data_IF_534401105713
#
_entry.id   IF_534401105713
#
_cell.length_a   1.000
_cell.length_b   1.000
_cell.length_c   1.000
_cell.angle_alpha   90.00
_cell.angle_beta   90.00
_cell.angle_gamma   90.00
#
_symmetry.space_group_name_H-M   'P 1'
#
loop_
_entity.id
_entity.type
_entity.pdbx_description
1 polymer ?
#
# COMPACT_ATOMS: atom_id res chain seq x y z
N UNK A 1 -20.27 -12.92 -15.21
CA UNK A 1 -18.98 -14.04 -14.75
C UNK A 1 -17.72 -13.11 -15.50
N UNK A 2 -16.84 -12.48 -14.62
CA UNK A 2 -15.01 -12.49 -14.67
C UNK A 2 -14.57 -13.41 -15.08
N UNK A 3 -13.88 -13.59 -15.93
CA UNK A 3 -12.92 -14.58 -16.48
C UNK A 3 -11.86 -14.26 -14.99
N UNK A 4 -11.36 -15.90 -14.75
CA UNK A 4 -10.49 -16.05 -13.64
C UNK A 4 -9.24 -15.18 -14.15
N UNK A 5 -8.28 -14.44 -13.59
CA UNK A 5 -7.05 -13.80 -14.04
C UNK A 5 -6.15 -15.18 -14.11
N UNK A 6 -5.74 -15.42 -15.21
CA UNK A 6 -4.77 -16.68 -15.23
C UNK A 6 -3.38 -16.08 -14.09
N UNK A 7 -2.86 -17.37 -13.71
CA UNK A 7 -1.88 -17.03 -12.46
C UNK A 7 -0.53 -15.84 -13.47
N UNK A 8 -0.72 -15.00 -12.40
CA UNK A 8 0.22 -14.16 -12.81
C UNK A 8 1.52 -14.41 -11.83
N UNK A 9 2.48 -14.21 -12.26
CA UNK A 9 3.71 -14.05 -10.75
C UNK A 9 3.25 -12.86 -10.13
N UNK A 10 3.45 -12.31 -9.03
CA UNK A 10 3.46 -11.38 -7.91
C UNK A 10 4.63 -10.57 -8.18
N UNK A 11 4.08 -9.35 -9.69
CA UNK A 11 4.33 -8.45 -10.38
C UNK A 11 3.95 -7.32 -9.49
N UNK A 12 4.96 -6.08 -8.91
CA UNK A 12 5.32 -5.14 -8.10
C UNK A 12 3.94 -4.34 -8.37
N UNK A 13 3.63 -3.90 -7.52
CA UNK A 13 2.57 -2.60 -8.39
C UNK A 13 2.63 -1.28 -8.33
N UNK A 14 2.12 -0.89 -9.61
CA UNK A 14 2.51 0.25 -9.94
C UNK A 14 1.89 1.85 -9.11
N UNK A 15 3.04 2.22 -8.55
CA UNK A 15 2.90 3.62 -7.90
C UNK A 15 3.35 4.75 -8.23
N UNK A 16 1.63 5.80 -7.89
CA UNK A 16 2.16 7.23 -7.60
C UNK A 16 1.81 7.67 -6.86
N UNK A 17 2.70 8.74 -6.21
CA UNK A 17 2.75 9.35 -5.22
C UNK A 17 2.23 10.67 -5.24
N UNK A 18 0.98 11.41 -4.56
CA UNK A 18 0.60 12.72 -4.54
C UNK A 18 0.61 13.02 -3.07
N UNK A 19 1.34 14.12 -2.85
CA UNK A 19 1.97 14.45 -1.12
C UNK A 19 1.90 15.93 -1.25
N UNK A 20 1.58 16.20 -0.24
CA UNK A 20 1.50 17.66 0.23
C UNK A 20 3.28 17.96 1.15
N UNK A 21 4.14 17.19 0.99
CA UNK A 21 5.53 16.71 1.53
C UNK A 21 6.32 18.36 1.33
N UNK A 22 6.53 19.03 2.56
CA UNK A 22 7.64 20.02 3.57
C UNK A 22 6.28 21.14 3.67
N UNK A 23 5.01 20.48 3.77
CA UNK A 23 3.88 21.43 4.12
C UNK A 23 3.66 21.86 5.58
N UNK A 24 2.02 20.94 5.78
CA UNK A 24 1.77 21.45 7.42
C UNK A 24 2.54 20.61 8.55
N UNK A 25 2.87 19.36 8.00
CA UNK A 25 3.31 18.34 8.70
C UNK A 25 4.62 17.32 8.43
N UNK A 26 5.37 16.98 9.13
CA UNK A 26 6.28 16.28 8.58
C UNK A 26 6.31 15.29 8.54
N UNK A 27 5.25 14.17 8.88
CA UNK A 27 4.75 12.82 8.25
C UNK A 27 5.04 12.64 6.89
N UNK A 28 4.77 13.34 6.29
CA UNK A 28 4.98 13.65 4.48
C UNK A 28 6.61 12.53 4.47
N UNK A 29 7.45 13.33 4.76
CA UNK A 29 8.66 13.53 4.92
C UNK A 29 9.00 12.10 5.75
N UNK A 30 8.83 11.31 6.43
CA UNK A 30 8.90 10.04 7.24
C UNK A 30 8.34 9.21 6.06
N UNK A 31 7.04 9.44 6.14
CA UNK A 31 6.58 8.52 4.92
C UNK A 31 7.25 8.03 3.92
N UNK A 32 7.96 9.20 3.16
CA UNK A 32 8.41 9.07 1.78
C UNK A 32 9.81 8.34 2.40
N UNK A 33 10.56 9.01 3.46
CA UNK A 33 12.09 8.08 3.64
C UNK A 33 11.56 6.32 4.33
N UNK A 34 10.36 6.32 4.69
CA UNK A 34 9.54 5.14 4.64
C UNK A 34 9.56 3.75 3.05
N UNK A 35 8.76 4.63 2.47
CA UNK A 35 8.14 4.57 1.34
C UNK A 35 10.19 3.86 -0.29
N UNK A 36 10.71 4.73 0.42
CA UNK A 36 12.41 4.88 -0.50
C UNK A 36 12.48 3.51 0.11
N UNK A 37 12.85 3.12 1.12
CA UNK A 37 13.06 1.66 1.74
C UNK A 37 12.44 0.40 1.67
N UNK A 38 11.29 0.69 1.14
CA UNK A 38 10.65 -0.50 0.65
C UNK A 38 10.27 -0.03 -0.64
N UNK A 39 11.09 0.27 -1.79
CA UNK A 39 10.92 1.04 -3.13
C UNK A 39 11.14 -0.38 -3.95
N UNK A 40 12.20 -1.14 -3.87
CA UNK A 40 12.00 -2.43 -3.76
C UNK A 40 10.56 -3.09 -3.94
N UNK A 41 9.78 -3.31 -3.16
CA UNK A 41 8.67 -3.98 -3.53
C UNK A 41 7.42 -3.12 -4.90
N UNK A 42 7.69 -1.99 -4.91
CA UNK A 42 6.60 -1.21 -5.62
C UNK A 42 7.11 -1.00 -6.73
N UNK A 43 6.31 -0.52 -8.34
CA UNK A 43 6.84 -0.08 -9.38
C UNK A 43 6.67 1.70 -8.81
N UNK A 44 7.78 2.48 -8.50
CA UNK A 44 7.70 3.95 -8.51
C UNK A 44 7.24 4.68 -9.58
N UNK A 45 6.51 5.39 -10.15
CA UNK A 45 6.27 6.07 -11.68
C UNK A 45 6.06 7.39 -11.71
N UNK A 46 5.66 7.77 -10.00
CA UNK A 46 5.55 9.34 -9.66
C UNK A 46 5.52 9.47 -8.50
N UNK A 47 6.55 10.76 -8.13
CA UNK A 47 6.68 11.38 -7.20
C UNK A 47 5.99 12.83 -7.56
N UNK A 48 4.77 13.65 -6.91
CA UNK A 48 4.58 14.43 -7.51
C UNK A 48 4.05 15.40 -5.44
N UNK A 49 4.95 16.42 -5.89
CA UNK A 49 4.52 17.26 -4.95
C UNK A 49 3.48 18.29 -5.11
N UNK A 50 1.84 18.55 -4.43
CA UNK A 50 0.77 18.94 -4.86
C UNK A 50 0.40 19.70 -3.28
N UNK A 51 -0.37 20.85 -3.37
CA UNK A 51 -1.21 21.36 -2.37
C UNK A 51 -2.11 20.59 -1.62
N UNK A 52 -2.91 20.21 -0.75
CA UNK A 52 -3.58 19.92 0.21
C UNK A 52 -4.71 20.80 0.13
N UNK A 53 -5.33 20.79 1.42
CA UNK A 53 -6.41 21.53 2.31
C UNK A 53 -5.96 23.26 2.50
N UNK A 54 -4.82 23.98 2.29
CA UNK A 54 -4.23 24.94 2.52
C UNK A 54 -2.96 25.18 1.55
N UNK A 55 -2.70 26.38 1.30
CA UNK A 55 -1.56 26.50 0.89
C UNK A 55 -0.59 26.24 0.96
N UNK A 56 0.68 25.81 0.33
CA UNK A 56 2.10 26.05 1.01
C UNK A 56 2.98 25.72 -0.24
N UNK A 57 4.52 26.57 0.03
CA UNK A 57 5.34 26.49 -0.91
C UNK A 57 5.38 24.36 -1.52
N UNK A 58 5.09 24.54 -3.26
CA UNK A 58 6.01 22.99 -3.31
C UNK A 58 6.80 21.98 -2.40
N UNK A 59 6.59 21.31 -2.54
CA UNK A 59 7.92 20.23 -1.39
C UNK A 59 8.93 19.70 -2.27
N UNK A 60 9.08 20.17 -3.19
CA UNK A 60 10.28 19.51 -4.63
C UNK A 60 11.56 19.42 -3.88
N UNK A 61 11.92 20.79 -3.12
CA UNK A 61 13.12 20.79 -2.49
C UNK A 61 13.41 19.54 -1.56
N UNK A 62 12.38 19.13 -0.30
CA UNK A 62 12.46 19.03 0.69
C UNK A 62 12.23 17.34 0.32
N UNK A 63 11.59 16.85 -0.88
CA UNK A 63 11.31 15.85 -1.72
C UNK A 63 12.77 15.33 -1.99
N UNK A 64 13.58 16.55 -2.70
CA UNK A 64 15.01 15.94 -3.88
C UNK A 64 16.30 15.51 -2.44
N UNK A 65 15.54 16.58 -1.44
CA UNK A 65 17.04 16.34 -0.29
C UNK A 65 16.71 15.30 0.47
N UNK A 66 15.18 14.02 0.22
CA UNK A 66 15.27 13.03 0.62
C UNK A 66 15.92 12.01 -0.11
N UNK A 67 16.07 12.20 -1.53
CA UNK A 67 16.59 11.44 -2.73
C UNK A 67 17.59 11.76 -2.67
N UNK A 68 18.52 12.53 -2.27
CA UNK A 68 20.04 13.03 -2.06
C UNK A 68 20.37 12.04 -0.71
N UNK A 69 19.63 11.74 0.14
CA UNK A 69 20.21 11.09 1.29
C UNK A 69 20.06 9.67 0.71
N UNK A 70 18.50 9.18 -0.02
CA UNK A 70 18.73 7.94 -0.40
C UNK A 70 20.13 7.58 -1.39
N UNK A 71 20.33 8.23 -1.95
CA UNK A 71 21.20 7.84 -3.27
C UNK A 71 22.64 7.57 -2.75
N UNK A 72 23.10 8.52 -1.31
CA UNK A 72 24.02 7.90 -0.84
C UNK A 72 23.44 6.34 0.09
N UNK A 73 22.38 6.29 0.30
CA UNK A 73 22.14 4.81 1.09
C UNK A 73 22.18 3.73 -0.47
N UNK A 74 22.03 4.17 -1.55
CA UNK A 74 21.69 3.28 -2.74
C UNK A 74 22.45 1.90 -2.90
N UNK A 75 24.35 2.66 -2.12
CA UNK A 75 25.40 1.43 -2.84
C UNK A 75 25.14 0.42 -1.60
N UNK A 76 24.29 0.54 -0.72
CA UNK A 76 23.95 -0.90 0.10
C UNK A 76 23.23 -1.03 0.21
N UNK A 77 21.66 -0.50 -0.35
CA UNK A 77 20.41 -1.05 -0.51
C UNK A 77 20.37 -2.43 -1.62
N UNK A 78 21.09 -1.79 -2.92
CA UNK A 78 21.12 -2.86 -3.60
C UNK A 78 21.95 -4.06 -3.58
N UNK A 79 22.81 -4.15 -2.58
CA UNK A 79 23.31 -5.25 -1.96
C UNK A 79 22.83 -6.17 -1.61
N UNK A 80 21.73 -5.81 -0.97
CA UNK A 80 20.53 -6.38 -0.15
C UNK A 80 19.24 -6.62 -1.14
N UNK A 81 19.11 -6.17 -1.77
CA UNK A 81 17.92 -6.01 -3.05
C UNK A 81 18.49 -5.80 -4.63
N UNK A 82 18.73 -6.13 -5.51
CA UNK A 82 18.79 -5.23 -6.70
C UNK A 82 17.57 -4.31 -7.53
N UNK A 83 16.82 -5.22 -6.53
CA UNK A 83 14.79 -4.54 -6.75
C UNK A 83 15.26 -2.90 -6.96
N UNK A 84 15.67 -2.25 -6.02
CA UNK A 84 15.53 -0.91 -5.68
C UNK A 84 16.19 -0.12 -6.76
N UNK A 85 15.08 0.80 -7.07
CA UNK A 85 15.49 1.84 -8.26
C UNK A 85 16.46 3.08 -8.15
N UNK A 86 17.12 3.46 -8.66
CA UNK A 86 18.12 4.40 -8.66
C UNK A 86 17.65 5.47 -8.28
N UNK A 87 18.65 6.26 -7.67
CA UNK A 87 17.79 7.72 -7.48
C UNK A 87 17.88 8.40 -8.49
N UNK A 88 18.84 8.95 -9.81
CA UNK A 88 18.40 9.31 -10.93
C UNK A 88 17.02 9.00 -11.57
N UNK A 89 16.80 7.70 -11.55
CA UNK A 89 15.23 6.87 -11.87
C UNK A 89 13.84 7.94 -11.21
N UNK A 90 14.08 7.93 -9.53
CA UNK A 90 13.42 8.81 -8.31
C UNK A 90 13.15 9.84 -9.15
N UNK A 91 14.40 10.36 -9.11
CA UNK A 91 14.46 12.21 -9.63
C UNK A 91 13.48 12.44 -11.01
N UNK A 92 13.23 11.74 -11.72
CA UNK A 92 13.29 11.51 -13.24
C UNK A 92 11.36 11.72 -13.27
N UNK A 93 11.17 11.03 -12.17
CA UNK A 93 9.08 10.90 -11.63
C UNK A 93 8.79 12.04 -10.60
N UNK A 94 9.79 12.68 -10.21
CA UNK A 94 9.53 13.69 -9.01
C UNK A 94 9.38 14.92 -9.61
N UNK A 95 8.09 15.50 -9.38
CA UNK A 95 7.39 16.77 -10.38
C UNK A 95 6.28 17.33 -9.85
N UNK A 96 6.36 18.45 -9.92
CA UNK A 96 5.10 19.19 -9.10
C UNK A 96 3.89 18.74 -9.86
N UNK A 97 3.10 19.12 -9.00
CA UNK A 97 1.55 18.90 -9.11
C UNK A 97 0.89 20.08 -9.10
N UNK A 98 -0.35 20.56 -8.29
CA UNK A 98 -1.21 21.79 -8.39
C UNK A 98 -0.76 22.20 -6.92
N UNK A 99 -0.60 23.59 -7.50
CA UNK A 99 0.09 24.48 -5.98
C UNK A 99 -1.24 25.53 -5.66
N UNK A 100 -2.42 25.27 -6.02
CA UNK A 100 -3.66 26.02 -5.09
C UNK A 100 -4.31 24.61 -4.51
N UNK A 101 -5.24 25.34 -3.69
CA UNK A 101 -5.53 24.48 -3.22
C UNK A 101 -7.08 23.63 -3.98
N UNK A 102 -7.54 21.98 -3.82
CA UNK A 102 -8.60 21.86 -3.89
C UNK A 102 -8.90 21.85 -5.59
N UNK A 103 -10.60 21.91 -5.80
CA UNK A 103 -10.83 21.56 -7.30
C UNK A 103 -10.49 23.14 -7.99
N UNK A 104 -10.87 24.00 -7.13
CA UNK A 104 -10.08 25.67 -7.74
C UNK A 104 -8.96 26.18 -8.61
N UNK A 105 -7.89 24.86 -8.14
CA UNK A 105 -6.94 25.05 -8.96
C UNK A 105 -7.09 23.64 -10.04
N UNK A 106 -8.10 23.25 -10.74
CA UNK A 106 -8.58 22.41 -11.31
C UNK A 106 -9.26 22.71 -12.52
N UNK A 107 -8.98 23.10 -13.95
CA UNK A 107 -9.67 23.15 -15.21
C UNK A 107 -9.14 23.34 -16.46
N UNK A 108 -9.21 24.19 -17.16
CA UNK A 108 -8.47 24.87 -18.76
C UNK A 108 -7.54 25.39 -18.22
N UNK A 109 -6.19 25.40 -18.78
CA UNK A 109 -4.73 26.20 -18.18
C UNK A 109 -4.13 25.58 -16.84
N UNK A 110 -4.82 25.03 -16.20
CA UNK A 110 -4.24 24.39 -14.78
C UNK A 110 -3.58 23.26 -15.25
N UNK A 111 -2.86 22.66 -16.53
CA UNK A 111 -2.43 21.28 -16.33
C UNK A 111 -0.53 21.32 -15.65
N UNK A 112 -0.52 20.58 -14.90
CA UNK A 112 1.05 20.26 -14.34
C UNK A 112 1.40 19.67 -14.80
N UNK A 113 2.80 19.46 -14.41
CA UNK A 113 4.02 18.05 -14.74
C UNK A 113 3.75 16.90 -14.22
N UNK A 114 2.65 16.89 -13.09
CA UNK A 114 2.34 15.74 -12.14
C UNK A 114 1.08 15.41 -12.58
N UNK A 115 0.51 16.22 -13.33
CA UNK A 115 -1.02 15.62 -14.04
C UNK A 115 -0.86 15.38 -15.31
N UNK A 116 0.09 15.52 -16.19
CA UNK A 116 0.90 14.86 -17.41
C UNK A 116 1.51 13.45 -16.94
N UNK A 117 2.11 13.61 -15.77
CA UNK A 117 2.59 12.25 -15.27
C UNK A 117 2.23 11.24 -15.33
N UNK A 118 0.53 11.07 -14.64
CA UNK A 118 -0.31 10.37 -14.32
C UNK A 118 -1.25 10.60 -15.68
N UNK A 119 -1.34 10.96 -16.71
CA UNK A 119 -1.77 10.64 -17.90
C UNK A 119 -1.22 9.81 -18.63
N UNK A 120 0.23 9.67 -18.44
CA UNK A 120 1.35 8.89 -19.33
C UNK A 120 1.32 7.57 -18.89
N UNK A 121 1.38 7.47 -17.10
CA UNK A 121 1.37 6.32 -17.04
C UNK A 121 0.22 5.80 -16.94
N UNK A 122 -1.06 6.33 -16.96
CA UNK A 122 -2.10 5.04 -16.99
C UNK A 122 -2.15 5.05 -18.38
N UNK A 123 -1.98 5.37 -19.85
CA UNK A 123 -1.65 5.60 -21.27
C UNK A 123 -0.96 4.59 -21.54
N UNK A 124 0.16 4.67 -20.52
CA UNK A 124 0.82 3.12 -20.60
C UNK A 124 0.58 1.89 -21.38
N UNK A 125 1.39 0.86 -22.35
CA UNK A 125 1.06 -0.23 -22.62
C UNK A 125 1.27 -1.48 -21.43
N UNK A 126 1.54 -0.93 -19.98
CA UNK A 126 1.45 -1.69 -19.06
C UNK A 126 0.12 -2.17 -18.68
N UNK A 127 -0.09 -3.39 -18.31
CA UNK A 127 -2.04 -4.03 -18.36
C UNK A 127 -1.89 -4.02 -17.26
N UNK A 128 -1.38 -3.52 -16.04
CA UNK A 128 -1.32 -3.30 -14.98
C UNK A 128 -2.10 -2.32 -14.36
N UNK A 129 -2.74 -1.94 -13.46
CA UNK A 129 -3.23 -0.78 -12.74
C UNK A 129 -2.43 0.39 -12.25
N UNK A 130 -2.74 1.50 -12.79
CA UNK A 130 -1.81 2.46 -11.68
C UNK A 130 -2.42 2.70 -10.42
N UNK A 131 -2.24 2.56 -8.87
CA UNK A 131 -2.51 3.47 -7.63
C UNK A 131 -1.76 4.69 -7.72
N UNK A 132 -2.67 5.60 -7.58
CA UNK A 132 -2.37 6.43 -6.73
C UNK A 132 -2.83 6.74 -5.49
N UNK A 133 -1.47 7.08 -4.74
CA UNK A 133 -1.77 7.01 -3.09
C UNK A 133 -1.72 8.44 -2.97
N UNK A 134 -2.60 9.33 -2.13
CA UNK A 134 -2.69 10.58 -1.84
C UNK A 134 -2.45 10.86 -0.41
N UNK A 135 -1.06 11.18 -0.62
CA UNK A 135 -0.89 11.96 0.97
C UNK A 135 -1.55 13.18 1.31
N UNK A 136 -2.05 13.69 0.61
CA UNK A 136 -2.41 15.09 0.55
C UNK A 136 -3.51 15.60 -0.13
N UNK A 137 -3.86 16.32 -0.95
CA UNK A 137 -4.86 16.75 -2.19
C UNK A 137 -5.03 15.75 -3.28
N UNK A 138 -6.50 15.61 -3.51
CA UNK A 138 -6.56 14.65 -4.95
C UNK A 138 -6.67 15.59 -6.23
N UNK A 139 -6.16 16.88 -5.88
CA UNK A 139 -6.34 17.86 -6.78
C UNK A 139 -5.72 18.15 -8.50
N UNK A 140 -4.51 17.28 -8.31
CA UNK A 140 -3.78 16.76 -9.58
C UNK A 140 -4.14 15.81 -10.06
N UNK A 141 -4.55 14.96 -9.65
CA UNK A 141 -5.33 13.59 -10.10
C UNK A 141 -6.42 13.73 -10.53
N UNK A 142 -7.36 15.22 -10.12
CA UNK A 142 -8.37 15.47 -10.54
C UNK A 142 -8.04 16.64 -12.05
N UNK A 143 -7.02 17.26 -12.03
CA UNK A 143 -6.61 18.18 -13.33
C UNK A 143 -6.41 16.63 -14.69
N UNK A 144 -5.57 15.43 -14.14
CA UNK A 144 -5.70 14.78 -14.97
C UNK A 144 -7.13 14.29 -15.72
N UNK A 145 -7.57 13.94 -14.81
CA UNK A 145 -8.76 13.37 -14.91
C UNK A 145 -10.04 14.15 -16.49
N UNK A 146 -9.68 16.04 -15.05
CA UNK A 146 -10.70 16.81 -16.13
C UNK A 146 -10.24 16.53 -17.52
N UNK A 147 -8.59 16.87 -17.80
CA UNK A 147 -8.42 16.61 -19.38
C UNK A 147 -8.85 15.82 -19.75
N UNK A 148 -8.25 14.69 -19.12
CA UNK A 148 -9.10 13.41 -20.19
C UNK A 148 -10.50 13.26 -20.49
N UNK A 149 -11.00 14.21 -19.53
CA UNK A 149 -12.72 13.92 -19.85
C UNK A 149 -13.15 15.10 -20.83
N UNK A 150 -12.32 16.14 -21.16
CA UNK A 150 -12.60 17.39 -21.52
C UNK A 150 -11.86 17.19 -23.46
N UNK A 151 -10.91 16.30 -23.30
CA UNK A 151 -10.17 16.31 -24.67
C UNK A 151 -10.44 14.52 -25.21
N UNK A 152 -11.32 13.20 -24.50
CA UNK A 152 -11.11 12.52 -25.28
C UNK A 152 -12.92 11.84 -25.38
N UNK A 153 -12.74 10.85 -26.07
CA UNK A 153 -14.48 10.37 -26.19
C UNK A 153 -14.38 9.65 -25.06
N UNK A 154 -15.75 9.31 -25.03
CA UNK A 154 -16.68 9.00 -23.67
C UNK A 154 -15.65 6.95 -22.98
N UNK A 155 -15.40 6.47 -24.57
CA UNK A 155 -15.34 5.43 -24.28
C UNK A 155 -13.33 4.91 -23.98
N UNK A 156 -12.56 6.60 -24.26
CA UNK A 156 -11.13 6.05 -23.73
C UNK A 156 -11.08 6.67 -22.74
N UNK A 157 -12.15 7.93 -22.04
CA UNK A 157 -12.15 7.94 -20.85
C UNK A 157 -12.64 6.87 -19.49
N UNK A 158 -13.80 6.13 -20.18
CA UNK A 158 -13.90 4.72 -19.25
C UNK A 158 -12.73 3.52 -19.39
N UNK A 159 -11.94 3.75 -20.25
CA UNK A 159 -10.92 3.40 -20.46
C UNK A 159 -9.60 3.68 -19.87
N UNK A 160 -9.54 4.71 -19.06
CA UNK A 160 -8.45 5.13 -18.50
C UNK A 160 -8.70 5.10 -17.20
N UNK A 161 -10.22 5.24 -16.59
CA UNK A 161 -10.68 5.27 -15.52
C UNK A 161 -10.33 3.81 -14.83
N UNK A 162 -10.45 2.30 -15.88
CA UNK A 162 -10.63 1.34 -15.88
C UNK A 162 -9.10 0.48 -15.14
N UNK A 163 -8.30 1.77 -15.37
CA UNK A 163 -6.96 1.39 -15.09
C UNK A 163 -6.51 2.07 -13.99
N UNK A 164 -7.04 2.68 -13.40
CA UNK A 164 -6.75 3.94 -12.31
C UNK A 164 -7.36 3.57 -10.91
N UNK A 165 -6.70 3.22 -9.76
CA UNK A 165 -7.02 2.98 -8.89
C UNK A 165 -6.54 4.06 -7.78
N UNK A 166 -7.53 4.42 -6.26
CA UNK A 166 -6.91 5.90 -5.59
C UNK A 166 -7.03 5.03 -4.38
N UNK A 167 -6.15 5.53 -3.37
CA UNK A 167 -5.69 5.11 -2.26
C UNK A 167 -5.77 6.86 -1.27
N UNK A 168 -7.04 7.20 -1.14
CA UNK A 168 -7.29 8.35 -0.63
C UNK A 168 -7.03 8.39 1.17
N UNK A 169 -5.68 8.99 1.69
CA UNK A 169 -5.67 9.41 3.12
C UNK A 169 -6.23 10.87 3.57
N UNK A 170 -7.12 9.80 4.91
CA UNK A 170 -7.84 10.96 5.51
C UNK A 170 -9.15 11.54 4.99
N UNK A 171 -8.97 12.26 3.28
CA UNK A 171 -9.73 12.96 2.56
C UNK A 171 -9.28 14.60 2.65
N UNK A 172 -8.01 14.80 2.50
CA UNK A 172 -7.27 15.94 2.79
C UNK A 172 -7.78 17.45 1.52
N UNK A 173 -8.86 17.32 0.13
CA UNK A 173 -9.49 18.60 -0.27
C UNK A 173 -11.29 17.95 -1.08
N UNK A 174 -11.46 19.00 -1.62
CA UNK A 174 -12.86 18.59 -1.79
C UNK A 174 -12.65 18.03 -3.05
N UNK A 175 -11.35 18.28 -3.73
CA UNK A 175 -11.23 17.35 -4.87
C UNK A 175 -11.36 15.66 -5.23
N UNK A 176 -11.42 14.87 -4.26
CA UNK A 176 -11.43 13.27 -4.18
C UNK A 176 -12.93 13.44 -3.99
N UNK A 177 -14.02 13.97 -3.76
CA UNK A 177 -15.74 14.19 -3.52
C UNK A 177 -15.99 14.38 -5.08
N UNK A 178 -15.13 15.25 -5.85
CA UNK A 178 -15.42 15.42 -7.33
C UNK A 178 -15.44 14.26 -8.09
N UNK A 179 -13.98 13.35 -7.92
CA UNK A 179 -13.27 12.70 -8.31
C UNK A 179 -15.04 11.15 -8.64
N UNK A 180 -15.02 10.91 -7.07
CA UNK A 180 -16.04 9.91 -7.28
C UNK A 180 -17.30 10.28 -7.52
N UNK A 181 -18.07 11.45 -7.18
CA UNK A 181 -19.02 11.91 -7.93
C UNK A 181 -18.83 12.01 -9.94
N UNK A 182 -17.46 12.18 -10.11
CA UNK A 182 -17.82 12.27 -11.81
C UNK A 182 -17.18 10.89 -12.16
N UNK A 183 -16.52 10.06 -11.88
CA UNK A 183 -16.19 8.60 -12.17
C UNK A 183 -16.44 7.81 -10.95
N UNK A 184 -17.95 7.44 -11.31
CA UNK A 184 -18.40 6.34 -10.07
C UNK A 184 -17.85 5.42 -10.24
N UNK A 185 -16.80 4.87 -11.47
CA UNK A 185 -16.40 3.51 -11.52
C UNK A 185 -15.41 3.34 -11.62
N UNK A 186 -14.79 4.54 -11.13
CA UNK A 186 -13.10 4.39 -10.22
C UNK A 186 -13.00 4.02 -9.12
N UNK A 187 -11.86 2.29 -8.50
CA UNK A 187 -11.82 2.17 -7.37
C UNK A 187 -11.73 3.43 -6.73
N UNK A 188 -11.97 3.92 -6.03
CA UNK A 188 -11.58 4.98 -4.47
C UNK A 188 -11.61 4.46 -3.53
N UNK A 189 -10.80 4.18 -2.69
CA UNK A 189 -10.30 3.78 -1.38
C UNK A 189 -10.06 4.64 -0.59
N UNK A 190 -11.10 5.66 0.41
CA UNK A 190 -10.60 6.18 1.45
C UNK A 190 -10.60 5.71 2.82
N UNK A 191 -9.13 6.03 3.31
CA UNK A 191 -8.32 5.39 4.69
C UNK A 191 -8.94 6.31 6.05
N UNK A 192 -9.84 6.46 6.26
CA UNK A 192 -9.61 7.45 7.93
C UNK A 192 -9.65 6.98 8.98
N UNK A 193 -8.80 5.37 8.83
CA UNK A 193 -8.32 4.66 9.89
C UNK A 193 -6.89 4.07 10.21
N UNK A 194 -6.19 5.50 9.92
CA UNK A 194 -4.98 5.39 9.62
C UNK A 194 -3.69 5.37 10.75
N UNK A 195 -4.38 5.93 11.91
CA UNK A 195 -3.65 5.79 12.81
C UNK A 195 -3.40 4.55 14.26
N UNK A 196 -2.51 4.70 15.25
CA UNK A 196 -3.06 3.44 16.04
C UNK A 196 -1.71 2.48 15.78
N UNK A 197 -1.44 2.15 14.91
CA UNK A 197 0.23 1.19 14.17
C UNK A 197 1.50 2.00 14.63
N UNK A 198 1.42 3.46 14.55
CA UNK A 198 3.04 3.98 14.67
C UNK A 198 3.61 3.67 15.62
N UNK A 199 5.02 3.48 15.81
CA UNK A 199 6.14 3.43 16.82
C UNK A 199 6.22 4.71 17.91
N UNK A 200 6.79 4.20 18.69
CA UNK A 200 6.81 5.69 19.58
C UNK A 200 8.15 6.40 19.13
N UNK A 201 8.21 7.58 19.82
CA UNK A 201 9.18 8.66 19.23
C UNK A 201 10.58 7.89 19.83
N UNK A 202 10.88 6.84 21.07
CA UNK A 202 11.77 6.46 21.37
C UNK A 202 12.53 5.13 20.63
N UNK A 203 11.35 4.73 19.89
CA UNK A 203 11.62 3.54 18.62
C UNK A 203 12.22 4.28 17.83
N UNK A 204 11.90 5.27 17.31
CA UNK A 204 11.85 5.99 15.94
C UNK A 204 13.46 6.92 15.95
N UNK A 205 13.81 7.06 16.88
CA UNK A 205 14.78 7.28 17.31
C UNK A 205 16.57 6.26 17.36
N UNK A 206 16.10 5.51 18.15
CA UNK A 206 16.90 4.16 18.11
C UNK A 206 17.19 3.56 17.08
N UNK A 207 15.81 3.14 15.72
CA UNK A 207 15.78 2.17 15.26
C UNK A 207 15.68 2.84 13.70
N UNK A 208 15.78 4.34 13.23
CA UNK A 208 15.54 4.89 12.17
C UNK A 208 16.75 6.05 12.41
N UNK A 209 16.62 7.26 13.40
CA UNK A 209 17.13 8.73 13.09
C UNK A 209 18.56 8.34 13.60
N UNK A 210 19.10 7.73 14.10
CA UNK A 210 20.35 7.38 14.39
C UNK A 210 21.24 7.38 13.35
N UNK A 211 20.31 6.03 11.78
CA UNK A 211 21.23 5.65 10.89
C UNK A 211 21.42 6.17 9.62
N UNK A 212 22.58 6.56 9.56
CA UNK A 212 22.88 6.83 7.57
C UNK A 212 21.85 8.44 7.44
N UNK A 213 22.44 8.49 5.86
CA UNK A 213 21.60 9.11 5.58
C UNK A 213 20.36 9.68 5.36
N UNK A 214 19.29 8.32 5.62
CA UNK A 214 17.90 8.46 5.57
C UNK A 214 17.65 8.55 6.66
N UNK A 215 17.93 7.94 7.57
CA UNK A 215 17.71 8.03 9.16
C UNK A 215 17.88 10.09 9.21
N UNK A 216 18.55 10.57 9.52
CA UNK A 216 19.07 12.07 9.15
C UNK A 216 18.14 12.57 8.56
N UNK A 217 17.72 12.55 7.45
CA UNK A 217 16.47 12.72 6.79
C UNK A 217 14.94 12.53 6.93
N UNK A 218 14.92 12.09 8.59
CA UNK A 218 13.58 11.50 8.99
C UNK A 218 13.70 12.29 10.20
N UNK A 219 12.05 13.24 10.01
CA UNK A 219 12.47 14.14 10.83
C UNK A 219 11.68 13.89 12.52
N UNK A 220 11.43 14.72 13.21
CA UNK A 220 10.60 14.06 14.50
C UNK A 220 8.90 14.40 13.98
N UNK A 221 7.93 13.37 15.07
CA UNK A 221 7.35 13.70 15.02
C UNK A 221 5.89 14.90 15.42
N UNK A 222 5.66 15.79 14.83
CA UNK A 222 4.88 16.82 15.02
C UNK A 222 3.58 17.00 15.42
N UNK A 223 2.27 16.18 14.99
CA UNK A 223 1.35 15.56 15.57
C UNK A 223 0.94 14.45 15.19
N UNK A 224 1.03 13.15 14.26
CA UNK A 224 1.32 11.90 14.07
C UNK A 224 2.69 11.48 13.36
N UNK A 225 2.81 10.14 13.56
CA UNK A 225 3.68 9.69 12.84
C UNK A 225 3.34 9.02 11.65
N UNK A 226 3.90 9.58 10.20
CA UNK A 226 3.48 8.39 9.45
C UNK A 226 1.80 8.28 8.92
N UNK A 227 1.57 9.31 9.19
CA UNK A 227 -0.11 9.33 8.81
C UNK A 227 -0.46 8.49 7.41
N UNK A 228 0.80 9.01 6.46
CA UNK A 228 0.65 8.08 5.08
C UNK A 228 1.05 7.13 4.59
N UNK A 229 1.85 6.51 5.56
CA UNK A 229 2.53 5.27 4.91
C UNK A 229 1.20 3.56 4.78
N UNK A 230 0.38 4.17 5.24
CA UNK A 230 -0.32 2.93 4.92
C UNK A 230 -1.13 2.80 3.72
N UNK A 231 -0.98 4.02 2.88
CA UNK A 231 -1.35 4.32 1.77
C UNK A 231 -0.17 3.32 0.86
N UNK A 232 1.19 3.51 1.03
CA UNK A 232 1.76 2.29 0.11
C UNK A 232 1.92 1.46 0.72
N UNK A 233 1.97 0.78 1.94
CA UNK A 233 2.13 -0.18 2.90
C UNK A 233 0.95 -0.76 2.19
N UNK A 234 0.22 -0.55 1.59
CA UNK A 234 -1.47 -1.02 1.08
C UNK A 234 -0.86 -2.37 -0.25
N UNK A 235 0.65 -1.59 -0.87
CA UNK A 235 0.80 -2.60 -2.34
C UNK A 235 1.80 -2.73 -2.04
N UNK A 236 2.59 -3.14 -1.20
CA UNK A 236 3.76 -3.95 -0.31
C UNK A 236 3.70 -5.43 -0.95
N UNK A 237 3.97 -5.74 -1.40
CA UNK A 237 3.49 -7.03 -1.96
C UNK A 237 5.14 -8.08 -0.93
N UNK A 238 4.01 -8.21 0.27
CA UNK A 238 4.47 -9.15 1.41
C UNK A 238 3.64 -10.75 1.35
N UNK A 239 3.40 -10.94 0.40
CA UNK A 239 2.18 -12.09 0.03
C UNK A 239 0.79 -11.95 1.21
N UNK A 240 0.61 -10.68 1.78
CA UNK A 240 -0.56 -10.79 2.47
C UNK A 240 -1.58 -10.29 1.72
N UNK A 241 -1.27 -9.18 1.03
CA UNK A 241 -2.79 -8.08 0.47
C UNK A 241 -2.71 -8.42 -0.64
N UNK A 242 -3.45 -8.41 -1.47
CA UNK A 242 -4.34 -8.36 -2.91
C UNK A 242 -4.76 -7.02 -3.00
N UNK A 243 -3.99 -5.80 -3.58
CA UNK A 243 -5.07 -4.59 -3.78
C UNK A 243 -6.21 -4.32 -4.45
N UNK A 244 -6.97 -5.22 -5.83
CA UNK A 244 -7.65 -5.37 -6.24
C UNK A 244 -8.98 -5.70 -5.35
N UNK A 245 -8.49 -6.85 -4.12
CA UNK A 245 -9.78 -7.46 -3.14
C UNK A 245 -9.44 -6.14 -2.08
N UNK A 246 -9.94 -5.01 -1.87
CA UNK A 246 -10.17 -4.52 -0.73
C UNK A 246 -10.56 -4.89 0.59
N UNK A 247 -11.05 -6.02 0.84
CA UNK A 247 -11.93 -6.32 1.25
C UNK A 247 -10.79 -7.91 2.22
N UNK A 248 -9.76 -8.31 1.30
CA UNK A 248 -8.96 -9.02 1.96
C UNK A 248 -7.92 -8.68 2.88
N UNK A 249 -7.60 -7.39 3.10
CA UNK A 249 -6.58 -6.97 4.43
C UNK A 249 -5.23 -7.11 4.53
N UNK A 250 -4.80 -5.92 4.90
CA UNK A 250 -3.42 -5.89 4.39
C UNK A 250 -2.64 -4.97 5.66
N UNK A 251 -1.18 -5.03 5.44
CA UNK A 251 -0.45 -3.39 5.72
C UNK A 251 -1.26 -2.13 6.03
N UNK A 252 -2.12 -2.19 4.52
CA UNK A 252 -2.85 -0.70 4.64
C UNK A 252 -3.83 -0.59 4.53
N UNK A 253 -4.11 -1.89 5.96
CA UNK A 253 -5.86 -2.13 6.36
C UNK A 253 -6.64 -2.57 5.52
N UNK A 254 -7.90 -3.08 5.62
CA UNK A 254 -9.29 -3.74 4.93
C UNK A 254 -10.03 -2.95 4.76
N UNK A 255 -11.21 -3.20 3.71
CA UNK A 255 -11.99 -2.15 3.32
C UNK A 255 -13.68 -2.96 3.09
N UNK A 256 -14.56 -2.04 3.26
CA UNK A 256 -15.36 -2.73 2.82
C UNK A 256 -15.56 -3.57 1.31
N UNK A 257 -17.16 -4.16 1.42
CA UNK A 257 -17.21 -4.67 0.14
C UNK A 257 -18.03 -3.52 -0.79
N UNK A 258 -18.80 -2.89 -0.67
CA UNK A 258 -19.81 -2.15 -0.71
C UNK A 258 -19.24 -0.35 -0.61
N UNK A 259 -19.93 0.75 -1.47
CA UNK A 259 -19.28 1.69 -1.46
C UNK A 259 -20.52 2.17 -0.48
N UNK A 260 -20.07 3.25 0.45
CA UNK A 260 -20.89 4.14 1.27
C UNK A 260 -20.90 5.34 0.34
N UNK A 261 -21.97 6.02 1.06
CA UNK A 261 -21.72 7.59 0.29
C UNK A 261 -21.59 8.31 1.61
N UNK A 262 -20.91 9.54 1.20
CA UNK A 262 -20.52 11.05 1.56
C UNK A 262 -19.57 10.25 2.47
N UNK A 263 -18.55 9.91 2.24
CA UNK A 263 -17.62 9.11 3.28
C UNK A 263 -16.58 10.59 3.14
N UNK A 264 -16.71 11.65 4.43
CA UNK A 264 -15.92 12.64 4.13
C UNK A 264 -14.44 12.81 4.89
N UNK A 265 -14.07 13.58 3.82
CA UNK A 265 -12.73 14.07 4.80
C UNK A 265 -12.39 14.44 6.11
N UNK A 266 -11.10 15.09 6.35
CA UNK A 266 -10.94 15.31 7.79
C UNK A 266 -11.17 16.89 8.12
N UNK A 267 -11.59 16.97 8.91
CA UNK A 267 -12.05 18.59 9.67
C UNK A 267 -11.28 19.59 9.03
N UNK A 268 -10.35 19.03 8.85
CA UNK A 268 -9.42 20.64 8.10
C UNK A 268 -9.72 21.20 6.80
N UNK A 269 -10.68 20.14 5.93
CA UNK A 269 -11.46 20.68 4.62
C UNK A 269 -12.31 21.67 4.76
N UNK A 270 -13.31 20.83 5.55
CA UNK A 270 -14.02 22.36 5.80
C UNK A 270 -13.70 23.61 6.96
N UNK A 271 -12.24 23.43 7.69
CA UNK A 271 -12.10 24.51 8.31
C UNK A 271 -11.22 25.39 7.40
N UNK A 272 -10.85 25.01 6.17
CA UNK A 272 -10.10 25.60 5.21
C UNK A 272 -11.34 26.59 3.90
N UNK A 273 -12.54 26.02 4.04
CA UNK A 273 -13.33 26.77 3.07
C UNK A 273 -13.54 25.58 2.12
N UNK A 274 -13.05 24.94 2.25
CA UNK A 274 -13.51 23.56 0.75
C UNK A 274 -14.96 22.95 1.42
N UNK A 275 -15.75 22.68 0.50
CA UNK A 275 -16.71 21.71 0.41
C UNK A 275 -17.19 20.56 -0.22
N UNK A 276 -17.28 19.09 0.24
CA UNK A 276 -17.07 18.07 -0.37
C UNK A 276 -18.90 17.99 -0.51
N UNK A 277 -19.64 18.28 0.74
CA UNK A 277 -21.16 17.95 0.18
C UNK A 277 -21.78 18.67 -1.07
N UNK A 278 -21.16 19.63 -1.76
CA UNK A 278 -21.48 20.27 -2.82
C UNK A 278 -21.52 19.20 -4.34
N UNK A 279 -20.56 18.17 -3.67
CA UNK A 279 -21.11 16.65 -4.71
C UNK A 279 -21.99 15.52 -4.26
N UNK A 280 -22.50 15.62 -3.15
CA UNK A 280 -23.50 14.79 -3.38
C UNK A 280 -24.22 14.07 -3.77
N UNK A 281 -24.38 13.29 -3.76
CA UNK A 281 -24.23 12.09 -3.29
C UNK A 281 -22.85 11.49 -4.20
N UNK A 282 -21.64 11.19 -3.50
CA UNK A 282 -20.96 10.57 -4.19
C UNK A 282 -20.63 9.37 -3.05
N UNK A 283 -19.73 8.01 -3.90
CA UNK A 283 -19.51 6.96 -3.43
C UNK A 283 -18.46 6.43 -3.15
N UNK A 284 -18.00 6.01 -2.57
CA UNK A 284 -16.15 5.54 -2.31
C UNK A 284 -16.01 4.48 -1.38
N UNK A 285 -15.13 3.39 -1.21
CA UNK A 285 -14.93 2.73 -0.45
C UNK A 285 -14.34 2.83 0.93
N UNK A 286 -14.43 2.55 1.90
CA UNK A 286 -14.41 3.01 3.21
C UNK A 286 -13.71 2.01 4.21
N UNK A 287 -13.02 2.13 5.52
CA UNK A 287 -12.41 0.98 6.50
C UNK A 287 -13.53 0.21 6.47
N UNK A 288 -13.00 -1.32 7.10
CA UNK A 288 -13.93 -2.33 7.45
C UNK A 288 -14.41 -2.10 8.70
N UNK A 289 -15.14 -2.31 9.71
CA UNK A 289 -15.69 -1.91 11.13
C UNK A 289 -14.66 -2.47 11.83
N UNK A 290 -13.48 -2.87 12.06
CA UNK A 290 -12.47 -3.04 12.56
C UNK A 290 -11.42 -1.82 12.93
N UNK A 291 -11.30 -0.88 11.86
CA UNK A 291 -10.85 0.87 11.73
C UNK A 291 -9.74 0.81 11.84
N UNK A 292 -9.14 0.90 12.71
CA UNK A 292 -7.17 1.22 13.08
C UNK A 292 -6.57 0.01 13.27
N UNK A 293 -7.45 -0.91 13.73
CA UNK A 293 -7.26 -2.75 13.79
C UNK A 293 -6.77 -3.48 12.65
N UNK A 294 -7.30 -3.07 12.10
CA UNK A 294 -7.32 -3.42 10.67
C UNK A 294 -5.23 -3.60 9.66
N UNK A 295 -4.99 -2.09 10.50
CA UNK A 295 -3.70 -1.96 9.94
C UNK A 295 -2.35 -2.36 11.74
N UNK A 296 -3.03 -1.93 13.24
CA UNK A 296 -2.36 -2.42 13.98
C UNK A 296 -1.89 -3.51 14.57
N UNK A 297 -3.21 -4.61 14.14
CA UNK A 297 -2.79 -5.75 14.16
C UNK A 297 -1.40 -6.52 13.69
N UNK A 298 -0.46 -5.60 12.39
CA UNK A 298 0.42 -5.80 11.82
C UNK A 298 1.66 -5.21 12.23
N UNK A 299 1.79 -4.55 13.28
CA UNK A 299 2.22 -3.61 13.87
C UNK A 299 3.79 -3.73 13.98
N UNK A 300 4.33 -5.53 14.48
CA UNK A 300 5.24 -5.80 14.76
C UNK A 300 5.97 -5.99 13.65
N UNK A 301 4.98 -6.82 12.45
CA UNK A 301 5.96 -7.11 11.35
C UNK A 301 6.20 -5.84 10.48
N UNK A 302 5.41 -5.09 10.56
CA UNK A 302 5.53 -3.70 9.40
C UNK A 302 6.77 -2.39 10.59
N UNK A 303 7.27 -2.74 11.80
CA UNK A 303 8.37 -2.06 12.34
C UNK A 303 9.51 -2.91 12.32
N UNK A 304 9.70 -4.21 12.16
CA UNK A 304 10.54 -4.98 11.99
C UNK A 304 11.18 -4.80 10.63
N UNK A 305 10.53 -4.93 9.67
CA UNK A 305 10.74 -4.96 8.34
C UNK A 305 11.58 -3.16 8.11
N UNK A 306 10.88 -2.19 8.92
CA UNK A 306 11.48 -0.78 8.58
C UNK A 306 13.03 -0.74 9.24
N UNK A 307 12.93 -1.32 10.13
CA UNK A 307 14.17 -1.54 11.08
C UNK A 307 15.63 -2.52 10.25
N UNK A 308 15.12 -3.24 9.34
CA UNK A 308 15.72 -3.99 8.76
C UNK A 308 16.25 -3.06 7.56
N UNK A 309 15.02 -2.45 6.70
CA UNK A 309 15.64 -1.76 6.00
C UNK A 309 16.16 -0.27 6.07
N UNK A 310 16.19 -0.40 7.30
CA UNK A 310 17.46 1.19 7.78
C UNK A 310 18.48 0.60 8.08
N UNK A 311 18.45 -0.82 8.66
CA UNK A 311 19.89 -1.49 8.57
C UNK A 311 20.78 -2.07 7.03
N UNK A 312 19.63 -2.11 6.22
CA UNK A 312 20.47 -2.30 5.41
C UNK A 312 20.94 -0.66 4.01
N UNK A 313 20.24 -0.23 4.57
CA UNK A 313 20.70 1.07 3.87
C UNK A 313 22.49 1.74 4.10
N UNK A 314 22.77 1.26 5.78
CA UNK A 314 23.50 1.24 5.87
C UNK A 314 25.14 0.04 6.69
N UNK A 315 24.43 -1.31 5.98
CA UNK A 315 25.34 -2.11 5.38
C UNK A 315 25.71 -2.27 4.03
N UNK A 316 27.19 -2.57 3.98
CA UNK A 316 27.54 -2.32 2.79
C UNK A 316 28.07 -4.10 2.40
N UNK A 317 27.72 -5.16 3.22
CA UNK A 317 27.23 -7.01 3.24
C UNK A 317 26.49 -7.22 3.54
N UNK A 318 25.99 -7.83 2.65
CA UNK A 318 24.59 -8.69 2.45
C UNK A 318 24.40 -9.16 4.12
N UNK A 319 25.76 -9.86 4.67
CA UNK A 319 25.37 -10.32 5.94
C UNK A 319 25.75 -9.67 6.97
N UNK A 320 25.59 -8.36 7.12
CA UNK A 320 25.82 -7.75 8.19
C UNK A 320 23.96 -7.27 8.30
N UNK A 321 23.15 -7.80 7.82
CA UNK A 321 22.04 -7.21 8.23
C UNK A 321 20.66 -8.76 7.93
N UNK A 322 19.79 -8.76 7.97
CA UNK A 322 19.07 -9.44 8.26
C UNK A 322 17.97 -9.27 7.01
N UNK A 323 17.53 -10.53 6.10
CA UNK A 323 16.03 -10.63 5.69
C UNK A 323 15.33 -11.52 5.64
N UNK A 324 14.11 -11.51 5.27
CA UNK A 324 13.01 -11.34 5.08
C UNK A 324 13.13 -13.54 4.76
N UNK A 325 12.24 -14.32 5.56
CA UNK A 325 11.79 -15.81 4.98
C UNK A 325 10.81 -15.60 4.09
N UNK A 326 10.88 -16.80 2.97
CA UNK A 326 10.60 -16.82 1.88
C UNK A 326 9.12 -18.29 1.92
N UNK A 327 8.31 -18.13 2.30
CA UNK A 327 6.89 -18.65 2.04
C UNK A 327 6.47 -19.73 1.13
N UNK A 328 6.90 -20.58 0.83
CA UNK A 328 6.86 -21.70 -0.26
C UNK A 328 6.13 -22.78 0.10
N UNK A 329 5.26 -23.08 -1.01
CA UNK A 329 4.74 -24.88 -0.72
C UNK A 329 5.57 -25.56 -1.40
N UNK A 330 5.51 -27.30 -0.73
CA UNK A 330 6.45 -27.52 -1.61
C UNK A 330 6.28 -28.03 -2.83
N UNK A 331 5.39 -27.93 -3.47
CA UNK A 331 4.60 -28.12 -4.72
C UNK A 331 4.89 -26.91 -5.42
N UNK A 332 6.05 -25.81 -5.18
CA UNK A 332 6.23 -24.82 -5.88
C UNK A 332 7.48 -24.51 -6.19
N UNK A 333 7.91 -24.41 -8.28
CA UNK A 333 9.24 -24.40 -8.09
C UNK A 333 9.80 -23.48 -8.32
N UNK A 334 9.32 -22.04 -8.11
CA UNK A 334 9.66 -20.65 -7.69
C UNK A 334 9.76 -20.37 -6.65
N UNK A 335 10.31 -19.36 -5.95
CA UNK A 335 9.35 -18.37 -5.62
C UNK A 335 8.42 -17.74 -5.93
N UNK A 336 7.45 -16.68 -5.11
CA UNK A 336 6.00 -16.10 -5.27
C UNK A 336 5.37 -15.92 -4.35
N UNK A 337 4.76 -14.70 -3.68
CA UNK A 337 4.04 -14.26 -2.86
C UNK A 337 1.99 -14.04 -3.43
N UNK A 338 2.29 -14.62 -4.44
CA UNK A 338 1.11 -14.66 -4.86
C UNK A 338 0.14 -15.93 -4.02
N UNK A 339 -1.38 -15.38 -4.22
CA UNK A 339 -2.39 -15.95 -3.49
C UNK A 339 -2.56 -16.95 -4.07
N UNK A 340 -2.79 -18.57 -3.36
CA UNK A 340 -3.50 -19.60 -3.51
C UNK A 340 -4.66 -19.99 -3.51
N UNK A 341 -5.40 -19.93 -4.23
CA UNK A 341 -6.85 -20.99 -4.59
C UNK A 341 -6.56 -21.87 -4.59
N UNK A 342 -8.09 -22.58 -3.49
CA UNK A 342 -8.50 -23.60 -3.28
C UNK A 342 -9.99 -23.66 -3.52
N UNK A 343 -9.93 -24.70 -4.07
CA UNK A 343 -11.42 -25.61 -4.21
C UNK A 343 -12.04 -26.77 -3.28
N UNK A 344 -12.83 -26.89 -2.49
CA UNK A 344 -13.09 -27.37 -1.55
C UNK A 344 -14.56 -27.60 -1.41
N UNK A 345 -15.23 -28.72 -0.57
CA UNK A 345 -16.18 -29.28 -0.52
C UNK A 345 -17.06 -29.05 1.02
N UNK A 346 -17.93 -29.15 1.71
CA UNK A 346 -18.17 -29.17 2.79
C UNK A 346 -17.97 -30.69 3.65
N UNK A 347 -16.99 -31.53 4.55
CA UNK A 347 -16.31 -32.29 5.25
C UNK A 347 -15.12 -32.87 4.55
N UNK A 348 -14.36 -31.66 3.35
CA UNK A 348 -13.02 -31.97 3.14
C UNK A 348 -12.18 -31.69 4.04
N UNK A 349 -10.89 -32.23 3.89
CA UNK A 349 -9.91 -32.13 4.76
C UNK A 349 -8.87 -31.54 4.06
N UNK A 350 -7.97 -30.11 4.20
CA UNK A 350 -7.25 -29.35 3.54
C UNK A 350 -5.81 -29.99 3.97
N UNK A 351 -5.09 -30.20 3.64
CA UNK A 351 -3.58 -30.29 3.86
C UNK A 351 -2.64 -29.21 3.15
N UNK A 352 -1.69 -28.62 3.82
CA UNK A 352 -0.73 -28.08 3.27
C UNK A 352 0.25 -28.27 3.71
N UNK A 353 1.08 -28.09 2.89
CA UNK A 353 2.83 -28.35 3.07
C UNK A 353 3.55 -27.20 2.86
N UNK A 354 4.31 -26.71 3.96
CA UNK A 354 5.33 -25.82 3.45
C UNK A 354 6.77 -25.42 3.90
N UNK A 355 6.92 -26.97 3.62
CA UNK A 355 8.28 -27.43 3.82
C UNK A 355 9.39 -27.18 2.56
N UNK A 356 8.84 -26.15 1.68
CA UNK A 356 10.12 -25.03 1.29
C UNK A 356 10.27 -24.59 1.29
N UNK A 357 9.62 -23.77 2.48
CA UNK A 357 10.00 -22.38 2.60
C UNK A 357 11.32 -22.74 3.48
N UNK A 358 12.34 -21.33 3.24
CA UNK A 358 13.67 -21.20 4.01
C UNK A 358 13.77 -19.55 4.32
N UNK A 359 14.69 -19.52 4.95
CA UNK A 359 15.64 -18.38 5.58
C UNK A 359 17.00 -18.02 4.91
N UNK A 360 16.79 -16.79 3.84
CA UNK A 360 18.12 -16.84 2.81
C UNK A 360 19.40 -16.61 3.73
N UNK A 361 19.37 -16.00 4.90
CA UNK A 361 20.26 -15.06 5.78
C UNK A 361 20.91 -16.84 6.65
N UNK A 362 19.85 -18.04 6.34
CA UNK A 362 20.04 -19.47 6.94
C UNK A 362 19.96 -18.92 8.72
N UNK A 363 18.66 -18.78 9.11
CA UNK A 363 18.20 -18.43 9.98
C UNK A 363 16.88 -19.63 10.62
N UNK A 364 16.76 -19.71 11.53
CA UNK A 364 15.29 -20.59 11.75
C UNK A 364 13.87 -20.24 11.77
N UNK A 365 13.19 -20.59 11.48
CA UNK A 365 12.00 -20.55 10.40
C UNK A 365 10.86 -20.92 11.63
N UNK A 366 10.09 -20.08 11.65
CA UNK A 366 8.92 -20.51 12.85
C UNK A 366 7.51 -20.10 11.66
N UNK A 367 6.57 -21.26 11.70
CA UNK A 367 5.55 -21.24 11.28
C UNK A 367 4.11 -21.16 12.00
N UNK A 368 2.87 -20.61 11.37
CA UNK A 368 1.49 -20.33 12.04
C UNK A 368 0.24 -20.19 10.96
N UNK A 369 -0.19 -20.77 10.47
CA UNK A 369 -1.20 -20.77 9.93
C UNK A 369 -2.85 -20.48 10.66
N UNK A 370 -3.49 -19.66 10.24
CA UNK A 370 -4.97 -19.33 10.84
C UNK A 370 -5.81 -19.13 9.81
N UNK A 371 -7.01 -19.02 10.18
CA UNK A 371 -8.34 -18.02 9.81
C UNK A 371 -8.01 -16.72 10.20
N UNK A 372 -8.32 -15.87 8.47
CA UNK A 372 -8.68 -14.74 8.50
C UNK A 372 -9.62 -14.20 9.19
N UNK A 373 -10.26 -13.93 10.14
CA UNK A 373 -11.51 -14.66 10.31
C UNK A 373 -12.28 -13.09 9.85
N UNK A 374 -11.24 -12.22 9.82
CA UNK A 374 -11.69 -10.56 9.22
C UNK A 374 -12.52 -10.56 7.33
N UNK A 375 -11.59 -11.60 7.09
CA UNK A 375 -12.26 -11.91 5.31
C UNK A 375 -12.46 -12.90 5.26
N UNK A 376 -12.91 -13.98 5.88
CA UNK A 376 -13.79 -15.00 6.24
C UNK A 376 -15.28 -14.66 6.12
N UNK A 377 -16.05 -15.02 5.33
CA UNK A 377 -17.54 -15.21 4.72
C UNK A 377 -18.13 -16.57 5.39
N UNK A 378 -17.65 -17.22 6.20
CA UNK A 378 -18.32 -18.54 6.65
C UNK A 378 -19.12 -18.95 7.83
N UNK A 379 -19.17 -17.38 8.56
CA UNK A 379 -20.02 -17.15 9.69
C UNK A 379 -19.73 -17.68 10.88
N UNK A 380 -18.43 -18.89 10.89
CA UNK A 380 -18.03 -19.91 11.78
C UNK A 380 -16.29 -19.74 11.69
N UNK A 381 -16.23 -19.81 13.30
CA UNK A 381 -14.92 -19.96 13.32
C UNK A 381 -14.41 -21.15 13.72
N UNK A 382 -13.11 -21.35 12.33
CA UNK A 382 -12.91 -22.99 12.27
C UNK A 382 -11.44 -22.84 12.59
N UNK A 383 -11.01 -23.52 13.51
CA UNK A 383 -9.62 -23.68 13.85
C UNK A 383 -8.77 -24.73 12.59
N UNK A 384 -7.21 -24.19 12.84
CA UNK A 384 -6.29 -24.89 12.05
C UNK A 384 -5.72 -26.17 12.76
N UNK A 385 -5.77 -27.48 12.24
CA UNK A 385 -4.56 -28.25 13.26
C UNK A 385 -3.26 -28.30 12.84
N UNK A 386 -2.40 -28.70 13.68
CA UNK A 386 -0.82 -28.30 13.37
C UNK A 386 -0.66 -27.03 12.45
N UNK A 387 -1.25 -25.81 13.08
CA UNK A 387 -0.71 -24.53 13.25
C UNK A 387 0.35 -24.28 13.22
N UNK A 388 0.98 -24.74 13.94
CA UNK A 388 2.76 -24.12 14.14
C UNK A 388 3.86 -24.59 13.67
N UNK A 389 3.67 -25.73 12.39
CA UNK A 389 3.64 -26.84 11.75
C UNK A 389 4.29 -26.35 10.46
N UNK A 390 5.34 -26.86 9.39
CA UNK A 390 5.36 -26.60 7.99
C UNK A 390 4.12 -27.60 7.25
N UNK A 391 3.50 -27.96 8.33
CA UNK A 391 2.23 -29.24 7.23
C UNK A 391 1.35 -29.02 8.10
N UNK A 392 0.13 -27.98 8.09
CA UNK A 392 -0.69 -27.54 8.68
C UNK A 392 -1.83 -28.43 8.16
N UNK A 393 -3.25 -28.57 8.70
CA UNK A 393 -4.24 -28.83 7.87
C UNK A 393 -5.50 -27.99 8.63
N UNK A 394 -6.72 -28.00 7.17
CA UNK A 394 -7.80 -27.47 7.81
C UNK A 394 -8.83 -28.13 7.60
N UNK A 395 -10.11 -28.86 8.01
CA UNK A 395 -10.92 -29.61 7.70
C UNK A 395 -11.99 -28.49 7.91
N UNK A 396 -13.12 -28.31 6.56
CA UNK A 396 -14.08 -27.58 6.68
C UNK A 396 -15.69 -28.66 6.98
N UNK A 397 -16.20 -27.45 7.86
CA UNK A 397 -17.18 -28.14 8.17
C UNK A 397 -18.20 -28.23 7.38
N UNK A 398 -19.08 -29.43 7.91
CA UNK A 398 -20.21 -30.00 6.92
C UNK A 398 -21.50 -28.83 6.53
N UNK A 399 -21.65 -27.84 7.65
CA UNK A 399 -22.35 -26.91 7.82
C UNK A 399 -21.53 -25.86 7.02
N UNK A 400 -20.60 -25.71 6.71
CA UNK A 400 -20.16 -24.59 5.72
C UNK A 400 -20.26 -24.90 4.27
N UNK A 401 -21.14 -23.84 3.44
CA UNK A 401 -21.33 -24.42 2.15
C UNK A 401 -21.23 -22.71 1.29
N UNK A 402 -21.24 -22.72 0.11
CA UNK A 402 -20.95 -21.23 -0.65
C UNK A 402 -20.22 -20.21 0.10
N UNK A 403 -19.15 -20.78 0.62
CA UNK A 403 -18.17 -19.25 1.28
C UNK A 403 -16.82 -19.69 1.01
N UNK A 404 -16.37 -18.73 1.29
CA UNK A 404 -14.82 -18.36 1.01
C UNK A 404 -13.82 -17.86 2.31
N UNK A 405 -13.18 -18.63 2.73
CA UNK A 405 -12.43 -19.26 3.85
C UNK A 405 -10.86 -18.19 3.48
N UNK A 406 -10.55 -17.58 4.29
CA UNK A 406 -8.82 -17.06 3.74
C UNK A 406 -8.08 -17.42 4.99
N UNK A 407 -7.04 -18.30 4.77
CA UNK A 407 -5.86 -18.13 5.70
C UNK A 407 -4.43 -17.55 5.34
N UNK A 408 -3.95 -16.91 6.27
CA UNK A 408 -2.64 -16.53 6.66
C UNK A 408 -1.39 -17.64 6.57
N UNK A 409 -1.18 -18.09 6.49
CA UNK A 409 0.68 -18.53 6.98
C UNK A 409 1.56 -17.39 6.74
N UNK A 410 1.79 -17.24 8.34
CA UNK A 410 3.00 -16.43 8.22
C UNK A 410 4.47 -17.30 8.92
N UNK A 411 5.08 -16.91 8.14
CA UNK A 411 6.28 -17.95 8.61
C UNK A 411 7.84 -16.47 8.97
N UNK A 412 8.35 -16.58 10.41
CA UNK A 412 9.26 -15.84 10.50
C UNK A 412 10.49 -16.01 11.30
N UNK A 413 11.27 -15.22 11.28
CA UNK A 413 12.47 -16.24 11.27
C UNK A 413 12.75 -15.66 12.79
N UNK A 414 14.25 -15.68 12.99
CA UNK A 414 14.85 -15.76 14.12
C UNK A 414 16.18 -14.46 14.34
N UNK A 415 16.21 -13.95 13.39
CA UNK A 415 16.84 -12.78 13.23
C UNK A 415 16.74 -11.40 13.63
N UNK A 416 17.45 -10.48 13.67
CA UNK A 416 17.40 -9.16 14.32
C UNK A 416 17.49 -8.04 13.13
N UNK A 417 15.96 -7.57 13.36
CA UNK A 417 15.26 -7.79 14.10
C UNK A 417 14.53 -8.86 12.96
N UNK A 418 13.45 -9.84 13.40
CA UNK A 418 12.63 -10.61 13.67
C UNK A 418 11.73 -10.07 12.10
N UNK A 419 12.05 -11.25 10.88
CA UNK A 419 11.01 -10.92 9.85
C UNK A 419 10.54 -12.04 9.48
N UNK A 420 9.18 -11.12 8.92
CA UNK A 420 8.05 -12.01 8.78
C UNK A 420 7.68 -11.92 7.29
N UNK A 421 7.44 -13.07 6.74
CA UNK A 421 6.60 -13.41 5.59
C UNK A 421 5.61 -13.90 5.41
N UNK A 422 4.35 -14.05 4.27
CA UNK A 422 3.08 -14.20 4.30
C UNK A 422 3.12 -14.96 3.29
N UNK A 423 2.03 -15.85 3.28
CA UNK A 423 1.07 -16.51 2.49
C UNK A 423 -0.04 -16.44 2.33
N UNK A 424 -0.91 -15.73 1.62
CA UNK A 424 -2.64 -16.26 2.05
C UNK A 424 -3.36 -17.13 0.96
N UNK A 425 -3.92 -17.77 1.66
CA UNK A 425 -4.52 -18.79 0.85
C UNK A 425 -6.37 -18.48 1.26
N UNK A 426 -6.67 -18.45 -0.55
CA UNK A 426 -8.29 -18.37 -0.40
C UNK A 426 -8.61 -19.46 -0.78
N UNK A 427 -10.18 -20.67 0.34
CA UNK A 427 -10.43 -21.74 -0.19
C UNK A 427 -12.19 -21.56 0.04
N UNK A 428 -12.52 -22.07 -1.19
CA UNK A 428 -13.14 -20.77 -2.16
C UNK A 428 -14.48 -22.67 -1.68
N UNK A 429 -15.56 -22.87 -0.78
CA UNK A 429 -16.32 -24.26 -0.52
C UNK A 429 -17.40 -23.84 -1.51
N UNK A 430 -17.62 -25.18 -2.22
CA UNK A 430 -18.67 -25.20 -3.23
C UNK A 430 -20.34 -25.99 -2.78
#
# INVERSE_FOLDING_TARGET
MLAAPSCLFAEKHRLIVTTDIGGTDPDDEQSMVHLLLMSDDVDIEGLICNVAFVKTPLGLPVLNKIIDAYEKAYPNLIVHDKSYPSAASLRSVAVAGQAGVGMADVGEGHDTPGSELIIRAVDSKDPRPVWVNAWGGMNTVAQALWKVKHTRSAADVAKFVSKLRIYDVLGQCDAGAWIARTFPDIVYLRNTAVYGWAPSDSWVDDNVQKYGSLGAAYPDRMWATEGDSPAFMYLVDNGLNVPSEPEYGGWGGRFGTEKVAGVRGMDWVEKNNLDEKQYDPYYMFTNSGEGNEAIARWKTAILNDFAARVKWSVCADYNDANHHPVVRFSDEKTDTKAVRYVDAKPGDRLQFDFSGSYDPDGNEISYRLYVYDDATDCGLRIEVSDAATARPSLSIPESVSKATIHLIQEVTDNGSPALTSYRRIVVRVK
#
